data_IF_755672436985
#
_entry.id   IF_755672436985
#
_cell.length_a   1.000
_cell.length_b   1.000
_cell.length_c   1.000
_cell.angle_alpha   90.00
_cell.angle_beta   90.00
_cell.angle_gamma   90.00
#
_symmetry.space_group_name_H-M   'P 1'
#
loop_
_entity.id
_entity.type
_entity.pdbx_description
1 polymer ?
#
# COMPACT_ATOMS: atom_id res chain seq x y z
N UNK A 1 12.67 -18.13 -19.65
CA UNK A 1 13.40 -17.57 -18.83
C UNK A 1 13.88 -16.25 -19.06
N UNK A 2 13.94 -15.52 -20.03
CA UNK A 2 14.57 -14.32 -20.25
C UNK A 2 13.53 -13.02 -19.23
N UNK A 3 12.49 -13.56 -19.56
CA UNK A 3 10.80 -12.72 -18.80
C UNK A 3 10.65 -12.76 -17.59
N UNK A 4 10.91 -14.14 -17.30
CA UNK A 4 10.95 -14.25 -15.68
C UNK A 4 11.75 -13.40 -15.03
N UNK A 5 12.91 -13.74 -15.23
CA UNK A 5 14.14 -13.29 -14.55
C UNK A 5 14.10 -11.44 -14.77
N UNK A 6 13.50 -10.92 -15.71
CA UNK A 6 13.41 -9.33 -15.72
C UNK A 6 12.23 -8.92 -15.05
N UNK A 7 11.31 -9.48 -14.91
CA UNK A 7 10.06 -9.35 -13.57
C UNK A 7 10.29 -9.41 -12.14
N UNK A 8 11.25 -10.62 -12.10
CA UNK A 8 11.39 -11.08 -10.58
C UNK A 8 12.71 -9.76 -10.23
N UNK A 9 14.06 -8.94 -11.07
CA UNK A 9 14.52 -8.01 -10.80
C UNK A 9 14.01 -6.59 -10.47
N UNK A 10 12.48 -6.96 -11.54
CA UNK A 10 11.61 -5.29 -11.27
C UNK A 10 10.80 -5.54 -10.01
N UNK A 11 10.57 -6.24 -9.20
CA UNK A 11 9.84 -7.09 -8.31
C UNK A 11 11.11 -6.64 -7.13
N UNK A 12 12.29 -7.54 -7.37
CA UNK A 12 12.99 -6.64 -6.05
C UNK A 12 13.78 -5.00 -6.07
N UNK A 13 13.71 -4.51 -7.14
CA UNK A 13 14.48 -3.41 -7.16
C UNK A 13 12.96 -2.49 -6.76
N UNK A 14 12.13 -2.34 -7.28
CA UNK A 14 10.77 -1.62 -6.83
C UNK A 14 10.28 -1.97 -5.02
N UNK A 15 10.46 -3.34 -4.25
CA UNK A 15 10.54 -4.23 -3.52
C UNK A 15 11.61 -3.33 -2.21
N UNK A 16 12.57 -2.88 -2.77
CA UNK A 16 13.60 -2.07 -2.12
C UNK A 16 12.73 -0.70 -2.11
N UNK A 17 12.96 -0.28 -3.22
CA UNK A 17 12.42 0.90 -3.03
C UNK A 17 11.19 1.43 -1.92
N UNK A 18 10.22 0.58 -2.32
CA UNK A 18 9.35 0.61 -1.51
C UNK A 18 9.30 0.48 0.20
N UNK A 19 9.86 -0.42 0.55
CA UNK A 19 10.76 -0.45 1.81
C UNK A 19 10.85 0.30 2.46
N UNK A 20 12.26 1.12 1.59
CA UNK A 20 12.49 2.61 1.85
C UNK A 20 11.90 3.73 2.13
N UNK A 21 11.31 3.95 1.13
CA UNK A 21 9.77 5.18 1.34
C UNK A 21 9.12 5.23 2.25
N UNK A 22 8.67 4.08 2.73
CA UNK A 22 7.56 3.56 3.90
C UNK A 22 8.46 3.55 4.98
N UNK A 23 9.95 3.68 4.97
CA UNK A 23 10.46 3.55 6.42
C UNK A 23 10.71 5.32 6.33
N UNK A 24 10.84 5.98 6.00
CA UNK A 24 11.47 7.30 5.71
C UNK A 24 9.76 8.03 6.21
N UNK A 25 9.19 7.81 4.84
CA UNK A 25 7.54 8.46 5.20
C UNK A 25 6.82 8.37 6.41
N UNK A 26 7.39 7.14 7.45
CA UNK A 26 6.60 6.68 8.50
C UNK A 26 7.10 7.33 9.27
N UNK A 27 8.33 7.27 9.47
CA UNK A 27 9.68 8.13 11.18
C UNK A 27 8.57 9.79 10.12
N UNK A 28 9.22 10.39 9.13
CA UNK A 28 8.94 11.79 9.25
C UNK A 28 7.30 11.84 9.64
N UNK A 29 5.98 11.05 9.59
CA UNK A 29 5.23 11.41 9.98
C UNK A 29 5.15 11.44 11.81
N UNK A 30 5.61 10.39 12.03
CA UNK A 30 5.92 9.84 13.66
C UNK A 30 6.48 11.31 14.42
N UNK A 31 7.48 11.43 13.74
CA UNK A 31 8.33 12.96 14.32
C UNK A 31 7.46 14.06 14.34
N UNK A 32 6.40 13.92 13.55
CA UNK A 32 5.44 15.26 14.02
C UNK A 32 4.16 14.89 15.02
N UNK A 33 4.08 14.05 15.44
CA UNK A 33 2.55 13.48 15.88
C UNK A 33 2.61 13.19 17.16
N UNK A 34 3.94 12.96 17.96
CA UNK A 34 4.05 12.81 19.08
C UNK A 34 3.25 11.97 20.23
N UNK A 35 3.18 10.63 20.02
CA UNK A 35 1.64 9.82 20.48
C UNK A 35 2.25 7.97 20.51
N UNK A 36 1.58 7.51 20.89
CA UNK A 36 1.40 6.06 20.96
C UNK A 36 0.88 5.17 19.62
N UNK A 37 0.48 6.08 19.14
CA UNK A 37 -0.66 5.75 17.72
C UNK A 37 -0.14 5.78 16.34
N UNK A 38 0.13 4.83 15.96
CA UNK A 38 1.02 4.15 14.41
C UNK A 38 0.88 5.12 13.33
N UNK A 39 0.32 6.77 13.40
CA UNK A 39 0.14 7.20 12.51
C UNK A 39 0.75 6.96 11.11
N UNK A 40 1.79 6.83 11.11
CA UNK A 40 2.99 6.57 9.80
C UNK A 40 2.64 5.56 9.04
N UNK A 41 2.29 4.49 9.70
CA UNK A 41 2.36 3.18 9.42
C UNK A 41 0.68 3.30 8.41
N UNK A 42 -0.27 3.44 9.50
CA UNK A 42 -1.64 4.08 8.82
C UNK A 42 -1.47 4.68 7.56
N UNK A 43 -1.10 6.01 7.59
CA UNK A 43 -0.70 6.73 6.21
C UNK A 43 -0.18 5.86 5.41
N UNK A 44 0.95 5.08 5.55
CA UNK A 44 1.52 4.43 3.94
C UNK A 44 0.64 3.50 3.78
N UNK A 45 0.13 3.22 4.66
CA UNK A 45 -0.98 1.79 4.02
C UNK A 45 -1.97 2.53 3.44
N UNK A 46 -2.96 3.74 3.67
CA UNK A 46 -4.27 4.29 3.11
C UNK A 46 -3.42 5.09 1.56
N UNK A 47 -2.35 5.61 2.11
CA UNK A 47 -1.64 5.89 0.65
C UNK A 47 -1.21 5.05 -0.49
N UNK A 48 -0.27 4.17 -0.10
CA UNK A 48 -0.52 2.69 -0.90
C UNK A 48 -1.61 2.30 -1.34
N UNK A 49 -2.64 1.89 -0.82
CA UNK A 49 -3.90 1.56 -0.47
C UNK A 49 -4.47 1.97 -2.11
N UNK A 50 -4.78 3.36 -1.77
CA UNK A 50 -4.75 4.61 -2.93
C UNK A 50 -4.55 4.48 -4.05
N UNK A 51 -2.93 4.65 -4.45
CA UNK A 51 -2.64 4.51 -5.23
C UNK A 51 -2.26 3.32 -6.06
N UNK A 52 -2.33 2.10 -5.25
CA UNK A 52 -2.08 0.86 -5.89
C UNK A 52 -3.54 0.59 -6.52
N UNK A 53 -4.51 1.13 -5.72
CA UNK A 53 -5.68 1.07 -6.50
C UNK A 53 -5.85 2.06 -7.78
N UNK A 54 -5.19 3.16 -8.18
CA UNK A 54 -5.40 3.79 -9.03
C UNK A 54 -4.53 3.33 -10.20
N UNK A 55 -3.58 2.40 -9.93
CA UNK A 55 -2.63 1.90 -11.03
C UNK A 55 -3.22 0.91 -11.53
N UNK A 56 -4.13 0.37 -10.84
CA UNK A 56 -4.54 -0.73 -11.31
C UNK A 56 -5.57 -0.47 -12.09
N UNK A 57 -6.41 0.51 -11.70
CA UNK A 57 -7.52 0.89 -12.28
C UNK A 57 -6.79 1.48 -13.70
N UNK A 58 -5.98 2.21 -14.10
CA UNK A 58 -5.37 2.53 -15.12
C UNK A 58 -5.11 1.38 -16.01
N UNK A 59 -4.34 -0.02 -15.28
CA UNK A 59 -4.12 -0.36 -15.95
C UNK A 59 -5.01 -1.97 -16.82
N UNK A 60 -6.12 -2.08 -16.35
CA UNK A 60 -7.41 -1.94 -16.90
C UNK A 60 -7.79 -1.61 -18.07
N UNK A 61 -7.28 -0.50 -18.30
CA UNK A 61 -8.29 -0.05 -19.72
C UNK A 61 -6.92 -0.63 -21.06
N UNK A 62 -5.88 -1.19 -20.51
CA UNK A 62 -5.10 -1.90 -21.74
C UNK A 62 -5.18 -3.32 -21.85
N UNK A 63 -5.34 -4.10 -22.71
CA UNK A 63 -5.53 -5.29 -23.29
C UNK A 63 -4.46 -6.18 -23.18
N UNK A 64 -3.17 -4.93 -23.66
CA UNK A 64 -1.51 -5.98 -23.24
C UNK A 64 -0.99 -4.88 -22.51
N UNK A 65 -0.99 -5.45 -21.63
CA UNK A 65 -0.59 -4.83 -20.22
C UNK A 65 0.89 -4.76 -20.21
N UNK A 66 1.58 -4.09 -19.05
CA UNK A 66 3.14 -3.50 -19.25
C UNK A 66 3.70 -4.71 -18.22
N UNK A 67 3.67 -6.03 -18.14
CA UNK A 67 4.22 -6.92 -17.52
C UNK A 67 4.99 -6.65 -16.10
N UNK A 68 6.40 -6.39 -16.85
CA UNK A 68 7.32 -6.31 -15.94
C UNK A 68 7.46 -4.62 -15.02
N UNK A 69 6.45 -3.51 -16.26
CA UNK A 69 5.86 -2.19 -15.17
C UNK A 69 5.07 -2.41 -14.44
N UNK A 70 3.97 -3.48 -14.56
CA UNK A 70 3.05 -3.79 -13.36
C UNK A 70 3.39 -4.70 -12.20
N UNK A 71 4.73 -5.36 -12.71
CA UNK A 71 5.17 -5.69 -11.37
C UNK A 71 6.45 -5.04 -10.65
N UNK A 72 7.06 -4.52 -11.27
CA UNK A 72 7.46 -3.30 -10.29
C UNK A 72 6.74 -2.60 -9.73
N UNK A 73 5.58 -1.96 -10.30
CA UNK A 73 4.75 -1.19 -9.17
C UNK A 73 4.01 -1.82 -8.53
N UNK A 74 3.51 -2.57 -8.80
CA UNK A 74 2.14 -2.99 -8.02
C UNK A 74 2.73 -4.18 -6.75
N UNK A 75 3.79 -4.99 -7.36
CA UNK A 75 4.21 -5.97 -6.38
C UNK A 75 5.45 -5.86 -5.62
N UNK A 76 6.17 -4.92 -6.81
CA UNK A 76 7.35 -4.66 -5.85
C UNK A 76 7.36 -3.32 -5.36
N UNK A 77 7.04 -2.10 -5.58
CA UNK A 77 6.85 -0.98 -5.08
C UNK A 77 5.72 -1.24 -3.90
N UNK A 78 4.66 -1.18 -4.44
CA UNK A 78 3.51 -1.15 -3.27
C UNK A 78 2.95 -2.36 -2.21
N UNK A 79 3.85 -3.22 -2.83
CA UNK A 79 3.94 -4.25 -2.06
C UNK A 79 5.77 -3.88 -0.61
N UNK A 80 6.18 -3.79 -0.75
CA UNK A 80 7.25 -3.05 -0.05
C UNK A 80 6.84 -1.38 0.46
N UNK A 81 6.09 -1.13 0.07
CA UNK A 81 5.68 0.01 0.41
C UNK A 81 4.39 0.47 1.84
N UNK A 82 3.52 -0.73 1.51
CA UNK A 82 2.61 -1.13 2.07
C UNK A 82 2.90 -2.17 3.06
N UNK A 83 2.51 -2.43 4.33
CA UNK A 83 2.95 -3.22 5.70
C UNK A 83 1.74 -3.31 6.20
N UNK A 84 1.22 -5.64 6.34
CA UNK A 84 0.35 -5.34 7.21
C UNK A 84 1.11 -5.78 8.59
N UNK A 85 2.27 -6.63 8.08
CA UNK A 85 3.16 -7.23 9.24
C UNK A 85 3.67 -5.97 10.80
N UNK A 86 3.81 -4.87 10.12
CA UNK A 86 3.86 -3.63 11.04
C UNK A 86 2.66 -3.25 11.38
N UNK A 87 1.71 -3.06 10.54
CA UNK A 87 0.19 -3.10 11.72
C UNK A 87 -0.32 -3.34 12.27
N UNK A 88 0.44 -4.91 12.36
CA UNK A 88 -0.23 -6.30 13.27
C UNK A 88 0.60 -5.87 14.64
N UNK A 89 1.93 -5.70 13.69
CA UNK A 89 2.84 -5.80 15.26
C UNK A 89 2.36 -4.74 16.48
N UNK A 90 1.98 -3.57 15.72
CA UNK A 90 1.74 -1.97 16.42
C UNK A 90 0.25 -2.02 17.10
N UNK A 91 -0.64 -2.82 16.04
CA UNK A 91 -1.58 -3.55 16.88
C UNK A 91 -1.40 -4.15 18.23
N UNK A 92 -0.79 -5.00 18.50
CA UNK A 92 -0.16 -5.94 19.69
C UNK A 92 0.50 -5.28 20.64
N UNK A 93 1.57 -4.50 20.27
CA UNK A 93 2.20 -3.47 21.33
C UNK A 93 0.67 -3.00 21.77
N UNK A 94 0.30 -1.81 21.50
CA UNK A 94 -0.60 -0.95 21.79
C UNK A 94 -1.92 -2.10 22.75
N UNK A 95 -2.05 -2.98 22.13
CA UNK A 95 -2.94 -3.58 23.52
C UNK A 95 -2.38 -4.52 24.45
N UNK A 96 -0.55 -4.48 24.57
CA UNK A 96 0.01 -4.66 25.77
C UNK A 96 0.60 -3.96 26.62
N UNK A 97 0.16 -2.63 25.84
CA UNK A 97 0.00 -1.33 26.71
C UNK A 97 -0.89 -1.18 27.52
N UNK A 98 -1.93 -1.41 27.17
CA UNK A 98 -3.49 -0.97 27.73
C UNK A 98 -3.79 -0.14 27.03
N UNK A 99 -3.78 0.52 25.57
CA UNK A 99 -4.48 1.10 24.43
C UNK A 99 -5.18 0.80 23.94
N UNK A 100 -6.40 -0.42 24.58
CA UNK A 100 -7.04 -1.00 23.66
C UNK A 100 -7.85 -0.23 22.80
N UNK A 101 -8.23 0.84 23.07
CA UNK A 101 -8.83 1.36 22.11
C UNK A 101 -8.30 1.96 20.67
N UNK A 102 -7.17 2.28 21.16
CA UNK A 102 -5.90 2.67 20.24
C UNK A 102 -5.82 1.28 19.24
N UNK A 103 -5.44 0.15 19.69
CA UNK A 103 -5.67 -1.13 18.75
C UNK A 103 -6.93 -1.04 18.17
N UNK A 104 -7.68 -1.66 18.65
CA UNK A 104 -9.34 -0.98 17.77
C UNK A 104 -9.12 -0.39 16.96
N UNK A 105 -8.80 0.97 17.04
CA UNK A 105 -9.06 2.02 16.09
C UNK A 105 -7.80 1.51 15.38
N UNK A 106 -6.68 1.01 15.33
CA UNK A 106 -6.13 0.89 14.61
C UNK A 106 -6.21 -0.29 13.60
N UNK A 107 -7.02 -1.12 14.16
CA UNK A 107 -7.27 -1.97 13.03
C UNK A 107 -8.42 -1.77 12.23
N UNK A 108 -9.66 -1.25 13.10
CA UNK A 108 -10.64 -0.25 12.47
C UNK A 108 -10.61 0.30 10.66
N UNK A 109 -9.43 1.31 10.81
CA UNK A 109 -8.93 2.19 10.04
C UNK A 109 -8.36 1.91 9.35
N UNK A 110 -7.14 1.03 9.40
CA UNK A 110 -6.17 -0.32 8.54
C UNK A 110 -7.32 -0.81 7.19
N UNK A 111 -8.14 -1.60 8.01
CA UNK A 111 -9.09 -2.65 7.45
C UNK A 111 -9.75 -1.64 6.58
N UNK A 112 -10.46 -0.61 7.33
CA UNK A 112 -11.66 0.04 6.67
C UNK A 112 -11.23 1.34 5.53
N UNK A 113 -10.59 1.97 6.12
CA UNK A 113 -10.13 3.45 5.07
C UNK A 113 -9.10 2.91 3.88
N UNK A 114 -8.98 1.82 4.45
CA UNK A 114 -7.35 1.19 2.80
C UNK A 114 -8.18 0.29 1.95
N UNK A 115 -9.44 -0.48 2.20
CA UNK A 115 -9.89 -0.70 1.59
C UNK A 115 -10.91 -0.11 0.78
N UNK A 116 -11.46 0.57 1.57
CA UNK A 116 -12.65 2.09 0.84
C UNK A 116 -11.23 2.94 -0.47
N UNK A 117 -9.92 3.11 0.28
CA UNK A 117 -9.41 3.88 -0.72
C UNK A 117 -8.72 3.21 -2.12
N UNK A 118 -8.61 1.68 -1.66
CA UNK A 118 -8.15 1.23 -3.10
C UNK A 118 -9.54 1.18 -3.75
N UNK A 119 -10.28 1.07 -3.37
CA UNK A 119 -11.91 0.86 -4.31
C UNK A 119 -12.01 1.88 -4.94
N UNK A 120 -11.84 3.46 -4.15
CA UNK A 120 -11.72 4.76 -4.38
C UNK A 120 -10.73 5.19 -5.74
N UNK A 121 -9.61 4.94 -5.41
CA UNK A 121 -8.49 5.00 -6.67
C UNK A 121 -9.23 4.13 -7.93
N UNK A 122 -9.90 2.68 -7.81
CA UNK A 122 -9.64 1.84 -8.70
C UNK A 122 -11.06 2.67 -9.69
N UNK A 123 -12.06 2.78 -9.00
CA UNK A 123 -13.43 3.66 -9.61
C UNK A 123 -12.66 4.58 -10.04
N UNK A 124 -11.74 5.69 -10.19
CA UNK A 124 -11.28 6.94 -10.36
C UNK A 124 -11.00 6.54 -11.88
N UNK A 125 -10.18 5.59 -12.00
CA UNK A 125 -9.11 5.18 -12.74
C UNK A 125 -9.54 4.29 -14.07
N UNK A 126 -10.79 3.16 -13.37
CA UNK A 126 -11.36 2.37 -14.11
C UNK A 126 -11.83 2.64 -14.97
N UNK A 127 -11.67 1.58 -16.69
CA UNK A 127 -12.65 2.26 -17.59
C UNK A 127 -13.98 2.38 -17.22
N UNK A 128 -15.09 3.42 -17.92
CA UNK A 128 -16.01 3.59 -17.37
C UNK A 128 -17.15 2.10 -18.31
N UNK A 129 -18.75 1.88 -17.74
CA UNK A 129 -19.12 0.98 -18.35
C UNK A 129 -19.35 1.63 -19.73
N UNK A 130 -18.96 0.51 -20.78
CA UNK A 130 -18.81 1.29 -22.57
C UNK A 130 -17.82 1.55 -23.25
N UNK A 131 -16.93 2.18 -22.16
CA UNK A 131 -15.57 2.51 -23.00
C UNK A 131 -14.04 1.24 -23.05
N UNK A 132 -14.81 -0.25 -22.63
CA UNK A 132 -13.52 -1.05 -22.81
C UNK A 132 -13.81 -1.51 -24.09
N UNK A 133 -12.67 -1.29 -24.89
CA UNK A 133 -11.92 -1.73 -26.26
C UNK A 133 -11.95 -3.06 -26.75
#
# INVERSE_FOLDING_TARGET
MRQFTKQVMAVMSGGALGAVCRVELSRLIMSGTGGAFPFGILFVNMLGSFLLGLLMGAASRTRHGYPTATAFMATGFFGGFTTFSSFGLDTVLLWKEDHVVSALLNVGLNAGLCMALAGLGWKMAAPRPGERA
#
